data_IF_336911537679
#
_entry.id   IF_336911537679
#
_cell.length_a   1.000
_cell.length_b   1.000
_cell.length_c   1.000
_cell.angle_alpha   90.00
_cell.angle_beta   90.00
_cell.angle_gamma   90.00
#
_symmetry.space_group_name_H-M   'P 1'
#
loop_
_entity.id
_entity.type
_entity.pdbx_description
1 polymer ?
#
# COMPACT_ATOMS: atom_id res chain seq x y z
N UNK A 1 12.94 -13.57 9.14
CA UNK A 1 13.82 -12.15 10.05
C UNK A 1 13.57 -11.23 9.85
N UNK A 2 12.56 -10.39 10.08
CA UNK A 2 12.33 -9.28 9.75
C UNK A 2 13.01 -8.23 10.80
N UNK A 3 14.16 -7.46 10.19
CA UNK A 3 14.88 -6.44 11.17
C UNK A 3 13.62 -5.44 11.09
N UNK A 4 12.78 -5.46 12.30
CA UNK A 4 12.00 -4.23 13.25
C UNK A 4 12.79 -3.17 12.51
N UNK A 5 12.18 -2.06 11.72
CA UNK A 5 13.25 -0.89 11.66
C UNK A 5 12.77 -0.15 12.65
N UNK A 6 13.82 0.07 13.01
CA UNK A 6 14.27 0.92 14.09
C UNK A 6 13.28 2.39 14.50
N UNK A 7 12.28 2.87 15.03
CA UNK A 7 11.62 4.16 14.79
C UNK A 7 12.84 4.70 16.46
N UNK A 8 12.87 6.09 15.40
CA UNK A 8 13.55 6.72 16.74
C UNK A 8 12.13 7.09 17.03
N UNK A 9 12.67 8.27 18.13
CA UNK A 9 11.21 8.41 18.99
C UNK A 9 10.47 9.78 17.84
N UNK A 10 9.47 9.14 17.61
CA UNK A 10 8.94 9.97 16.75
C UNK A 10 8.64 11.29 18.07
N UNK A 11 8.16 12.31 17.08
CA UNK A 11 8.04 13.29 17.07
C UNK A 11 6.15 13.97 16.75
N UNK A 12 5.16 14.68 17.40
CA UNK A 12 3.77 14.59 16.96
C UNK A 12 3.39 16.08 16.65
N UNK A 13 2.25 16.02 16.30
CA UNK A 13 1.24 17.26 16.61
C UNK A 13 2.37 18.83 15.39
N UNK A 14 2.18 19.73 16.14
CA UNK A 14 2.61 20.58 15.27
C UNK A 14 4.16 20.23 14.87
N UNK A 15 5.24 19.79 16.13
CA UNK A 15 6.74 19.68 15.81
C UNK A 15 6.92 18.97 14.75
N UNK A 16 5.93 17.61 14.76
CA UNK A 16 5.97 16.76 13.12
C UNK A 16 5.31 17.86 12.29
N UNK A 17 4.63 18.46 12.21
CA UNK A 17 4.39 19.14 11.10
C UNK A 17 5.26 20.40 11.07
N UNK A 18 5.92 21.14 11.94
CA UNK A 18 7.36 21.54 11.19
C UNK A 18 8.16 21.22 10.61
N UNK A 19 8.73 19.94 10.97
CA UNK A 19 9.70 19.17 10.47
C UNK A 19 9.26 18.70 8.97
N UNK A 20 8.35 18.35 8.96
CA UNK A 20 8.41 17.88 7.48
C UNK A 20 7.55 19.57 6.80
N UNK A 21 7.19 20.64 7.22
CA UNK A 21 7.09 21.68 5.93
C UNK A 21 8.69 22.36 5.57
N UNK A 22 9.72 21.78 6.86
CA UNK A 22 10.92 22.16 6.90
C UNK A 22 11.68 21.31 5.72
N UNK A 23 11.28 20.05 5.30
CA UNK A 23 11.92 19.13 4.43
C UNK A 23 11.43 19.62 3.28
N UNK A 24 9.59 19.81 3.34
CA UNK A 24 9.21 20.16 1.87
C UNK A 24 9.63 21.53 1.06
N UNK A 25 10.70 22.50 1.72
CA UNK A 25 10.80 23.59 2.02
C UNK A 25 11.26 24.08 0.32
N UNK A 26 10.79 24.96 -0.45
CA UNK A 26 10.48 25.12 -1.92
C UNK A 26 9.73 24.72 -2.80
N UNK A 27 8.75 23.51 -2.25
CA UNK A 27 7.47 22.94 -2.90
C UNK A 27 6.08 23.45 -2.41
N UNK A 28 5.84 24.38 -2.64
CA UNK A 28 4.80 24.92 -2.32
C UNK A 28 3.16 24.11 -2.67
N UNK A 29 3.11 22.94 -3.37
CA UNK A 29 1.90 22.38 -3.13
C UNK A 29 1.97 21.16 -2.41
N UNK A 30 3.08 20.66 -2.25
CA UNK A 30 3.84 19.81 -1.04
C UNK A 30 3.18 20.07 0.29
N UNK A 31 3.91 21.06 0.69
CA UNK A 31 3.38 21.97 1.39
C UNK A 31 1.89 22.42 1.90
N UNK A 32 1.52 22.93 0.63
CA UNK A 32 -0.62 22.27 0.90
C UNK A 32 -0.76 21.42 1.29
N UNK A 33 -0.03 20.13 0.60
CA UNK A 33 -0.40 18.93 1.16
C UNK A 33 0.12 18.43 2.39
N UNK A 34 0.72 18.75 3.20
CA UNK A 34 1.22 18.86 4.29
C UNK A 34 0.54 19.53 5.24
N UNK A 35 0.25 20.43 4.99
CA UNK A 35 -0.93 21.43 5.41
C UNK A 35 -2.46 20.83 5.94
N UNK A 36 -3.26 20.14 4.97
CA UNK A 36 -3.90 19.31 5.04
C UNK A 36 -4.10 18.24 5.93
N UNK A 37 -2.84 17.18 5.81
CA UNK A 37 -2.95 16.18 6.43
C UNK A 37 -2.90 16.85 8.04
N UNK A 38 -2.06 17.71 8.33
CA UNK A 38 -1.83 18.16 9.61
C UNK A 38 -3.29 19.37 10.38
N UNK A 39 -4.10 19.31 9.25
CA UNK A 39 -5.36 20.17 9.44
C UNK A 39 -6.27 18.95 10.15
N UNK A 40 -6.20 17.67 9.67
CA UNK A 40 -6.76 16.83 9.74
C UNK A 40 -6.59 15.80 10.98
N UNK A 41 -5.36 15.44 10.78
CA UNK A 41 -4.99 14.17 11.89
C UNK A 41 -4.50 15.24 12.95
N UNK A 42 -3.92 16.63 12.94
CA UNK A 42 -3.64 17.52 14.42
C UNK A 42 -2.27 16.84 15.26
N UNK A 43 -2.63 16.44 16.39
CA UNK A 43 -1.93 15.59 17.22
C UNK A 43 -1.48 14.38 17.30
N UNK A 44 -2.10 13.34 16.10
CA UNK A 44 -2.55 12.21 15.78
C UNK A 44 -0.98 11.90 14.76
N UNK A 45 -0.54 13.46 14.27
CA UNK A 45 0.57 13.26 13.32
C UNK A 45 1.39 12.87 13.82
N UNK A 46 2.15 11.68 13.24
CA UNK A 46 3.53 11.31 13.61
C UNK A 46 4.49 11.58 12.94
N UNK A 47 5.96 11.86 13.12
CA UNK A 47 6.82 12.28 12.17
C UNK A 47 7.95 11.44 12.62
N UNK A 48 9.08 10.66 12.06
CA UNK A 48 10.17 10.34 12.55
C UNK A 48 11.30 10.06 11.43
N UNK A 49 12.91 10.30 11.62
CA UNK A 49 13.34 10.15 10.54
C UNK A 49 14.29 9.27 10.57
N UNK A 50 15.19 8.20 9.85
CA UNK A 50 16.05 7.24 9.87
C UNK A 50 16.90 7.38 8.65
N UNK A 51 18.10 6.71 8.87
CA UNK A 51 19.55 6.80 8.29
C UNK A 51 19.52 5.04 7.77
N UNK A 52 18.97 4.24 9.07
CA UNK A 52 18.97 2.59 8.79
C UNK A 52 17.38 1.97 8.34
N UNK A 53 16.64 2.80 8.27
CA UNK A 53 15.42 2.69 7.63
C UNK A 53 15.84 1.94 6.39
N UNK A 54 15.20 0.68 6.00
CA UNK A 54 14.74 0.23 4.65
C UNK A 54 14.44 1.20 3.06
N UNK A 55 13.35 1.47 3.77
CA UNK A 55 12.50 2.56 3.49
C UNK A 55 12.07 3.52 3.68
N UNK A 56 11.02 4.81 3.21
CA UNK A 56 10.08 5.78 4.14
C UNK A 56 8.62 5.01 3.66
N UNK A 57 7.89 5.26 5.14
CA UNK A 57 7.16 4.11 4.75
C UNK A 57 5.75 5.16 5.56
N UNK A 58 4.50 4.73 5.37
CA UNK A 58 3.48 5.48 6.32
C UNK A 58 2.87 4.07 7.32
N UNK A 59 1.91 4.65 8.25
CA UNK A 59 1.47 3.51 9.01
C UNK A 59 0.40 4.20 9.54
N UNK A 60 -1.13 3.79 9.93
CA UNK A 60 -1.88 3.78 10.70
C UNK A 60 -2.13 3.33 11.86
N UNK A 61 -1.87 3.93 13.18
CA UNK A 61 -1.83 2.82 14.76
C UNK A 61 -3.32 2.64 14.52
N UNK A 62 -4.23 1.51 14.74
CA UNK A 62 -5.82 2.13 14.69
C UNK A 62 -5.90 0.76 16.25
N UNK A 63 -6.28 1.07 16.71
CA UNK A 63 -6.99 0.51 17.93
C UNK A 63 -8.50 -0.62 17.60
N UNK A 64 -8.69 -1.62 17.21
CA UNK A 64 -9.77 -1.88 16.72
C UNK A 64 -10.72 -2.39 17.70
N UNK A 65 -10.06 -2.62 19.06
CA UNK A 65 -10.93 -3.56 19.82
C UNK A 65 -10.95 -2.74 21.27
N UNK A 66 -11.75 -2.55 22.31
CA UNK A 66 -13.80 -3.16 22.33
C UNK A 66 -14.01 -1.97 21.07
N UNK A 67 -13.60 -0.70 21.01
CA UNK A 67 -13.87 0.52 20.01
C UNK A 67 -12.80 0.99 19.64
N UNK A 68 -12.92 1.13 18.07
CA UNK A 68 -12.21 1.57 16.92
C UNK A 68 -12.15 3.00 17.02
N UNK A 69 -10.51 3.41 17.05
CA UNK A 69 -9.81 4.45 17.53
C UNK A 69 -8.76 4.93 16.88
N UNK A 70 -8.05 6.17 16.08
CA UNK A 70 -7.26 5.98 15.94
C UNK A 70 -6.14 6.48 16.79
N UNK A 71 -4.85 5.80 16.76
CA UNK A 71 -3.96 6.48 17.95
C UNK A 71 -3.10 7.57 17.28
N UNK A 72 -2.45 7.14 16.06
CA UNK A 72 -0.95 7.63 14.81
C UNK A 72 -1.64 7.53 13.72
N UNK A 73 -0.91 8.31 12.71
CA UNK A 73 -0.83 8.78 11.19
C UNK A 73 0.25 8.91 11.52
N UNK A 74 1.15 8.08 11.25
CA UNK A 74 2.64 7.98 11.47
C UNK A 74 3.72 8.42 9.60
N UNK A 75 4.51 9.08 9.95
CA UNK A 75 5.27 8.77 8.63
C UNK A 75 6.91 8.16 9.25
N UNK A 76 7.17 7.42 8.44
CA UNK A 76 9.11 7.49 9.06
C UNK A 76 9.34 7.71 7.68
N UNK A 77 10.48 8.54 7.49
CA UNK A 77 11.50 9.29 6.43
C UNK A 77 12.81 8.77 6.43
N UNK A 78 13.27 7.54 5.53
CA UNK A 78 14.53 7.26 5.22
C UNK A 78 14.67 8.54 4.60
N UNK A 79 16.13 9.19 5.34
CA UNK A 79 17.04 9.86 5.20
C UNK A 79 18.58 9.73 4.64
N UNK A 80 19.01 10.70 3.87
CA UNK A 80 20.75 10.09 3.30
C UNK A 80 20.39 9.99 1.67
N UNK A 81 19.38 10.57 1.55
CA UNK A 81 19.21 9.91 -0.38
C UNK A 81 19.01 10.51 -1.19
N UNK A 82 18.95 11.83 -0.77
CA UNK A 82 19.01 13.79 -1.57
C UNK A 82 17.31 13.54 -2.17
N UNK A 83 16.36 12.31 -2.09
CA UNK A 83 15.30 12.88 -2.22
C UNK A 83 13.87 12.46 -1.27
N UNK A 84 14.45 12.93 -0.05
CA UNK A 84 13.63 13.36 1.24
C UNK A 84 12.64 13.79 0.89
N UNK A 85 12.47 14.99 0.16
CA UNK A 85 11.55 15.69 -0.09
C UNK A 85 10.12 15.11 -0.93
N UNK A 86 10.47 14.53 -1.87
CA UNK A 86 9.75 13.69 -2.93
C UNK A 86 9.17 12.42 -2.20
N UNK A 87 10.35 11.47 -1.25
CA UNK A 87 9.62 10.94 -0.45
C UNK A 87 8.87 10.65 0.58
N UNK A 88 9.22 12.12 1.08
CA UNK A 88 7.78 12.21 2.21
C UNK A 88 6.56 12.80 1.59
N UNK A 89 6.41 13.54 0.15
CA UNK A 89 5.47 14.00 -0.59
C UNK A 89 4.45 12.71 -0.86
N UNK A 90 5.47 11.82 -1.45
CA UNK A 90 4.87 10.63 -1.12
C UNK A 90 3.95 9.68 0.00
N UNK A 91 4.96 9.54 0.72
CA UNK A 91 4.11 9.20 2.36
C UNK A 91 2.88 10.01 2.26
N UNK A 92 3.15 11.25 2.48
CA UNK A 92 1.55 12.30 2.38
C UNK A 92 0.29 12.01 1.60
N UNK A 93 0.55 11.51 0.60
CA UNK A 93 -0.16 11.05 -0.48
C UNK A 93 -0.93 10.12 0.36
N UNK A 94 -0.07 9.28 0.65
CA UNK A 94 -1.02 7.82 1.38
C UNK A 94 -1.59 8.45 2.65
N UNK A 95 -1.09 9.35 3.75
CA UNK A 95 -1.62 9.57 4.40
C UNK A 95 -2.95 10.54 4.35
N UNK A 96 -3.70 11.11 2.91
CA UNK A 96 -4.05 12.28 2.50
C UNK A 96 -5.52 11.05 1.78
N UNK A 97 -5.17 9.76 1.82
CA UNK A 97 -6.68 9.19 0.57
C UNK A 97 -7.57 8.87 2.13
N UNK A 98 -7.87 8.89 3.40
CA UNK A 98 -8.81 8.49 4.14
C UNK A 98 -9.05 9.89 4.27
N UNK A 99 -8.84 11.39 4.05
CA UNK A 99 -8.98 12.33 4.19
C UNK A 99 -10.35 12.71 2.91
N UNK A 100 -9.67 11.91 1.75
CA UNK A 100 -10.62 12.25 0.98
C UNK A 100 -11.51 10.96 0.96
N UNK A 101 -11.83 10.41 1.50
CA UNK A 101 -12.62 9.27 2.40
C UNK A 101 -12.19 8.45 1.62
N UNK A 102 -11.48 7.71 1.18
CA UNK A 102 -10.87 5.98 0.88
C UNK A 102 -10.71 5.23 2.30
N UNK A 103 -11.52 4.46 2.60
CA UNK A 103 -11.60 3.64 3.75
C UNK A 103 -10.04 2.96 3.80
N UNK A 104 -9.95 2.47 5.09
CA UNK A 104 -9.19 1.81 5.43
C UNK A 104 -9.08 -0.31 5.70
N UNK A 105 -8.53 -1.15 5.01
CA UNK A 105 -8.78 -2.64 5.56
C UNK A 105 -8.76 -2.94 6.81
N UNK A 106 -9.38 -3.30 7.59
CA UNK A 106 -9.70 -3.61 8.61
C UNK A 106 -9.56 -4.77 9.03
N UNK A 107 -10.24 -5.73 8.26
CA UNK A 107 -10.14 -7.50 8.48
C UNK A 107 -10.77 -8.19 7.31
N UNK A 108 -10.56 -9.12 7.25
CA UNK A 108 -11.20 -9.96 6.38
C UNK A 108 -11.60 -11.17 7.01
N UNK A 109 -13.03 -11.82 6.52
CA UNK A 109 -13.55 -13.07 6.61
C UNK A 109 -12.75 -14.43 6.37
N UNK A 110 -11.93 -15.12 6.99
CA UNK A 110 -11.57 -16.07 7.12
C UNK A 110 -12.85 -16.99 7.35
N UNK A 111 -12.24 -18.04 6.02
CA UNK A 111 -13.32 -19.28 5.89
C UNK A 111 -12.91 -19.97 6.97
N UNK A 112 -14.34 -20.53 7.80
CA UNK A 112 -13.59 -21.58 8.67
C UNK A 112 -13.07 -23.11 8.39
N UNK A 113 -13.11 -22.85 7.83
CA UNK A 113 -12.51 -24.32 7.10
C UNK A 113 -10.58 -24.13 6.40
N UNK A 114 -10.33 -22.58 6.36
CA UNK A 114 -8.93 -22.44 6.16
C UNK A 114 -8.23 -22.43 7.32
N UNK A 115 -6.74 -23.06 7.20
CA UNK A 115 -5.86 -22.87 8.07
C UNK A 115 -5.33 -21.81 8.83
N UNK A 116 -5.05 -21.72 9.78
CA UNK A 116 -3.82 -20.96 10.46
C UNK A 116 -2.79 -20.35 9.70
N UNK A 117 -2.05 -21.04 9.01
CA UNK A 117 -1.14 -20.68 8.08
C UNK A 117 -1.55 -19.98 6.79
N UNK A 118 -2.51 -20.61 6.23
CA UNK A 118 -3.20 -19.41 5.02
C UNK A 118 -4.03 -18.73 5.39
N UNK A 119 -4.35 -18.63 6.35
CA UNK A 119 -4.79 -17.35 6.62
C UNK A 119 -3.70 -16.40 7.05
N UNK A 120 -2.88 -16.72 7.62
CA UNK A 120 -1.89 -15.88 7.96
C UNK A 120 -1.32 -15.40 6.57
N UNK A 121 -1.14 -16.18 5.67
CA UNK A 121 -0.61 -15.98 4.06
C UNK A 121 -1.42 -14.62 3.36
N UNK A 122 -2.52 -14.98 3.73
CA UNK A 122 -3.70 -14.30 2.62
C UNK A 122 -3.79 -12.81 3.75
N UNK A 123 -3.67 -12.63 4.96
CA UNK A 123 -3.42 -11.19 6.24
C UNK A 123 -2.19 -10.34 5.38
N UNK A 124 -1.11 -11.28 5.13
CA UNK A 124 -0.05 -10.76 4.84
C UNK A 124 0.19 -9.78 3.38
N UNK A 125 -1.24 -10.31 2.51
CA UNK A 125 -1.51 -9.59 1.52
C UNK A 125 -2.16 -8.51 1.05
N UNK A 126 -3.23 -8.09 2.36
CA UNK A 126 -3.91 -6.71 2.16
C UNK A 126 -3.48 -5.97 2.02
N UNK A 127 -2.63 -5.86 2.81
CA UNK A 127 -1.34 -4.49 3.56
C UNK A 127 -1.16 -4.19 1.59
N UNK A 128 -0.41 -5.20 1.27
CA UNK A 128 0.25 -4.76 0.09
C UNK A 128 -0.25 -4.60 -1.44
N UNK A 129 -1.24 -5.26 -1.37
CA UNK A 129 -2.57 -5.09 -2.26
C UNK A 129 -3.27 -3.29 -2.14
N UNK A 130 -3.57 -3.16 -1.09
CA UNK A 130 -3.46 -1.73 -0.74
C UNK A 130 -2.82 -0.64 -1.32
N UNK A 131 -1.16 -1.19 -0.78
CA UNK A 131 -0.47 -0.20 -1.24
C UNK A 131 -0.60 -0.25 -2.61
N UNK A 132 -0.63 -0.91 -3.26
CA UNK A 132 -0.48 -1.12 -5.02
C UNK A 132 -1.90 -0.10 -5.42
N UNK A 133 -2.94 -0.34 -4.94
CA UNK A 133 -4.21 0.38 -5.35
C UNK A 133 -3.95 1.97 -5.04
N UNK A 134 -3.34 2.41 -3.91
CA UNK A 134 -2.99 3.57 -3.06
C UNK A 134 -2.22 4.34 -4.30
N UNK A 135 -1.20 3.68 -4.70
CA UNK A 135 -0.06 4.02 -5.75
C UNK A 135 -0.90 4.64 -6.79
N UNK A 136 -1.71 3.52 -7.35
CA UNK A 136 -2.52 4.05 -8.71
C UNK A 136 -3.55 5.25 -8.34
N UNK A 137 -3.88 5.44 -6.93
CA UNK A 137 -4.45 6.35 -6.86
C UNK A 137 -4.24 7.63 -6.68
N UNK A 138 -2.59 7.72 -6.46
CA UNK A 138 -1.80 8.86 -5.73
C UNK A 138 -0.92 9.34 -6.94
N UNK A 139 -0.49 8.57 -7.94
CA UNK A 139 0.39 8.64 -9.08
C UNK A 139 0.65 10.14 -10.00
N UNK A 140 -1.14 10.27 -10.26
CA UNK A 140 -1.25 11.42 -10.46
C UNK A 140 -1.24 12.99 -9.67
N UNK A 141 -1.68 12.87 -8.87
CA UNK A 141 -0.75 13.97 -7.35
C UNK A 141 0.03 14.21 -7.33
N UNK A 142 0.88 12.90 -7.15
CA UNK A 142 2.68 13.17 -7.23
C UNK A 142 3.38 13.90 -8.51
N UNK A 143 2.74 13.57 -9.55
CA UNK A 143 3.33 14.47 -10.67
C UNK A 143 2.85 16.00 -10.80
N UNK A 144 1.32 15.94 -10.15
CA UNK A 144 0.87 17.39 -9.66
C UNK A 144 1.82 18.40 -9.00
N UNK A 145 2.43 17.30 -7.95
CA UNK A 145 3.15 18.13 -6.78
C UNK A 145 4.65 18.63 -7.72
N UNK A 146 5.14 18.30 -8.92
CA UNK A 146 6.26 18.75 -9.73
C UNK A 146 7.69 17.27 -9.63
N UNK A 147 7.19 16.26 -8.91
CA UNK A 147 8.31 15.14 -8.51
C UNK A 147 8.31 14.28 -10.21
N UNK A 148 9.27 14.12 -10.37
CA UNK A 148 9.21 13.01 -11.43
C UNK A 148 8.19 11.76 -11.15
N UNK A 149 7.88 11.11 -12.13
CA UNK A 149 7.33 9.56 -12.45
C UNK A 149 7.62 8.81 -11.94
N UNK A 150 8.53 8.17 -12.26
CA UNK A 150 9.75 7.17 -12.63
C UNK A 150 10.63 7.29 -10.76
N UNK A 151 10.38 8.45 -9.67
CA UNK A 151 10.70 9.00 -8.36
C UNK A 151 9.70 8.17 -7.53
N UNK A 152 8.24 8.14 -8.07
CA UNK A 152 7.33 7.75 -7.26
C UNK A 152 7.58 6.01 -6.67
N UNK A 153 7.80 5.41 -7.09
CA UNK A 153 7.99 4.26 -6.79
C UNK A 153 9.36 4.34 -6.20
N UNK A 154 10.10 4.07 -5.28
CA UNK A 154 11.67 3.84 -4.87
C UNK A 154 11.65 2.70 -5.06
N UNK A 155 12.91 2.38 -6.15
CA UNK A 155 13.21 1.20 -7.00
C UNK A 155 13.26 0.12 -6.38
N UNK A 156 12.61 -0.86 -7.06
CA UNK A 156 12.43 -2.33 -6.27
C UNK A 156 13.99 -2.78 -5.62
N UNK A 157 13.86 -2.67 -4.28
CA UNK A 157 15.49 -2.84 -3.62
C UNK A 157 15.12 -4.59 -3.51
N UNK A 158 16.04 -5.63 -4.19
CA UNK A 158 15.84 -7.29 -4.11
C UNK A 158 15.85 -7.57 -2.51
N UNK A 159 15.99 -8.82 -2.83
CA UNK A 159 16.39 -10.33 -3.33
C UNK A 159 15.49 -10.36 -4.71
N UNK A 160 15.69 -10.36 -5.68
CA UNK A 160 14.84 -10.44 -7.09
C UNK A 160 14.24 -11.85 -6.90
N UNK A 161 13.00 -12.64 -6.66
CA UNK A 161 12.34 -13.83 -6.72
C UNK A 161 12.94 -14.35 -7.84
N UNK A 162 13.39 -15.57 -7.48
CA UNK A 162 14.04 -16.85 -8.78
C UNK A 162 12.40 -17.14 -9.09
N UNK A 163 11.66 -16.92 -9.74
CA UNK A 163 10.35 -17.44 -10.04
C UNK A 163 10.49 -18.87 -10.47
N UNK A 164 11.58 -19.26 -11.77
CA UNK A 164 11.74 -20.24 -12.33
C UNK A 164 12.00 -21.91 -11.43
N UNK A 165 13.41 -20.97 -9.95
CA UNK A 165 13.34 -22.32 -8.78
C UNK A 165 12.13 -22.84 -7.82
N UNK A 166 11.49 -21.23 -7.85
CA UNK A 166 10.18 -21.45 -7.26
C UNK A 166 9.01 -22.60 -7.73
N UNK A 167 8.71 -22.64 -9.52
CA UNK A 167 7.96 -23.81 -9.91
C UNK A 167 8.96 -25.37 -10.08
N UNK A 168 10.57 -25.25 -9.78
CA UNK A 168 11.06 -26.57 -10.07
C UNK A 168 11.42 -26.93 -8.88
N UNK A 169 11.31 -26.75 -7.83
CA UNK A 169 11.56 -26.59 -6.67
C UNK A 169 10.45 -26.36 -5.38
N UNK A 170 9.04 -26.93 -6.08
CA UNK A 170 7.85 -26.57 -5.13
C UNK A 170 8.30 -27.19 -3.88
N UNK A 171 7.65 -25.75 -2.65
CA UNK A 171 7.53 -26.75 -1.21
C UNK A 171 6.16 -27.33 -1.08
N UNK A 172 6.56 -28.77 -0.52
CA UNK A 172 5.60 -29.89 -0.58
C UNK A 172 3.58 -29.40 -0.19
N UNK A 173 3.79 -28.15 0.79
CA UNK A 173 2.88 -27.87 1.14
C UNK A 173 2.07 -26.85 0.78
N UNK A 174 2.59 -26.09 -0.97
CA UNK A 174 1.99 -24.72 -1.29
C UNK A 174 1.50 -25.58 -2.71
N UNK A 175 1.88 -26.43 -3.78
CA UNK A 175 1.46 -26.97 -4.66
C UNK A 175 -0.04 -26.94 -4.46
N UNK A 176 -0.54 -26.15 -5.62
CA UNK A 176 -2.33 -26.10 -5.55
C UNK A 176 -3.46 -25.18 -4.43
N UNK A 177 -2.23 -24.67 -3.58
CA UNK A 177 -2.95 -23.83 -2.87
C UNK A 177 -3.62 -22.13 -3.28
N UNK A 178 -4.95 -21.92 -3.08
CA UNK A 178 -5.33 -20.93 -3.26
C UNK A 178 -4.51 -19.62 -2.83
N UNK A 179 -3.64 -20.01 -1.69
CA UNK A 179 -2.78 -18.71 -1.36
C UNK A 179 -1.49 -18.96 -2.19
N UNK A 180 -1.25 -19.81 -3.14
CA UNK A 180 -0.01 -19.82 -3.67
C UNK A 180 -0.24 -18.67 -5.20
N UNK A 181 -1.28 -19.71 -5.81
CA UNK A 181 -2.18 -18.70 -6.94
C UNK A 181 -2.04 -17.33 -6.39
N UNK A 182 -2.82 -16.86 -5.29
CA UNK A 182 -2.89 -15.33 -4.96
C UNK A 182 -1.44 -14.48 -5.07
N UNK A 183 -0.53 -15.39 -4.46
CA UNK A 183 1.07 -15.11 -4.26
C UNK A 183 1.14 -14.41 -5.64
N UNK A 184 1.34 -15.24 -6.62
CA UNK A 184 1.73 -15.54 -8.14
C UNK A 184 0.90 -14.17 -8.88
N UNK A 185 -0.38 -14.09 -8.43
CA UNK A 185 -1.38 -12.72 -8.57
C UNK A 185 -0.74 -11.47 -8.59
N UNK A 186 -0.14 -11.35 -7.13
CA UNK A 186 0.25 -10.06 -6.37
C UNK A 186 1.99 -9.93 -6.85
N UNK A 187 2.67 -11.11 -7.19
CA UNK A 187 3.86 -10.92 -7.69
C UNK A 187 3.98 -10.08 -8.85
N UNK A 188 2.91 -10.55 -10.09
CA UNK A 188 2.74 -9.81 -11.34
C UNK A 188 2.43 -9.06 -11.25
N UNK A 189 1.41 -8.50 -10.23
CA UNK A 189 0.51 -7.19 -10.57
C UNK A 189 1.61 -6.42 -9.48
N UNK A 190 2.19 -6.49 -8.59
CA UNK A 190 2.96 -5.34 -8.21
C UNK A 190 4.15 -5.03 -9.06
N UNK A 191 5.23 -5.73 -10.03
CA UNK A 191 6.07 -5.56 -11.18
C UNK A 191 4.77 -4.86 -12.45
N UNK A 192 4.05 -5.00 -12.63
CA UNK A 192 3.31 -4.40 -13.80
C UNK A 192 3.02 -3.00 -13.23
N UNK A 193 2.20 -2.89 -11.74
CA UNK A 193 2.33 -1.54 -11.38
C UNK A 193 2.81 -0.70 -11.43
N UNK A 194 4.56 -1.57 -11.13
CA UNK A 194 5.57 -0.92 -11.05
C UNK A 194 6.40 -0.52 -12.56
N UNK A 195 6.14 -0.99 -13.37
CA UNK A 195 6.79 -0.73 -15.11
C UNK A 195 5.38 0.33 -15.56
N UNK A 196 4.46 0.19 -15.00
CA UNK A 196 3.27 1.27 -15.76
C UNK A 196 3.51 2.38 -15.38
N UNK A 197 4.10 2.64 -13.44
CA UNK A 197 4.36 3.96 -13.09
C UNK A 197 6.03 4.10 -13.71
N UNK A 198 6.46 3.74 -14.39
CA UNK A 198 7.83 4.69 -15.06
C UNK A 198 8.77 3.80 -14.23
N UNK A 199 8.97 2.52 -13.53
CA UNK A 199 10.03 1.81 -13.54
C UNK A 199 10.69 1.28 -15.08
N UNK A 200 12.04 0.91 -14.96
CA UNK A 200 12.64 0.77 -16.31
C UNK A 200 12.44 -0.76 -16.89
N UNK A 201 12.93 -1.24 -17.80
CA UNK A 201 12.49 -2.66 -18.03
C UNK A 201 12.81 -3.75 -17.27
N UNK A 202 13.62 -3.46 -16.46
CA UNK A 202 14.07 -4.93 -15.34
C UNK A 202 12.22 -5.24 -14.87
N UNK A 203 11.60 -4.37 -14.48
CA UNK A 203 10.59 -4.54 -13.96
C UNK A 203 9.56 -5.18 -14.52
N UNK A 204 9.42 -4.94 -15.81
CA UNK A 204 8.76 -5.71 -17.01
C UNK A 204 9.44 -6.97 -17.31
N UNK A 205 10.43 -7.15 -17.11
CA UNK A 205 11.14 -8.31 -17.02
C UNK A 205 10.51 -8.97 -15.82
N UNK A 206 10.50 -8.76 -15.03
CA UNK A 206 10.34 -9.40 -13.77
C UNK A 206 8.35 -9.73 -13.95
N UNK A 207 8.10 -8.67 -14.17
CA UNK A 207 6.62 -9.34 -14.73
C UNK A 207 6.15 -10.37 -15.52
N UNK A 208 6.84 -10.10 -16.57
CA UNK A 208 6.54 -10.96 -17.98
C UNK A 208 7.54 -12.45 -17.24
N UNK A 209 8.21 -12.46 -16.25
CA UNK A 209 8.80 -13.68 -15.42
C UNK A 209 7.87 -14.44 -14.90
N UNK A 210 7.80 -13.42 -13.67
CA UNK A 210 6.36 -13.72 -13.11
C UNK A 210 5.12 -14.57 -13.31
N UNK A 211 4.35 -13.98 -14.82
CA UNK A 211 3.31 -14.51 -15.31
C UNK A 211 3.79 -15.67 -16.16
N UNK A 212 4.65 -16.09 -17.04
CA UNK A 212 5.19 -16.80 -17.46
C UNK A 212 5.54 -18.15 -16.78
N UNK A 213 6.35 -18.27 -15.47
CA UNK A 213 6.40 -19.04 -14.48
C UNK A 213 5.29 -19.50 -13.94
N UNK A 214 4.44 -18.45 -13.29
CA UNK A 214 3.19 -19.31 -12.84
C UNK A 214 2.28 -19.46 -13.65
N UNK A 215 2.23 -19.11 -14.66
CA UNK A 215 1.33 -19.91 -15.51
C UNK A 215 1.94 -21.24 -16.13
N UNK A 216 3.17 -21.75 -15.84
CA UNK A 216 3.09 -23.22 -16.05
C UNK A 216 2.54 -23.96 -14.89
N UNK A 217 2.43 -23.68 -13.91
CA UNK A 217 2.02 -23.66 -12.90
C UNK A 217 0.45 -23.86 -12.51
N UNK A 218 -0.19 -22.54 -12.96
CA UNK A 218 -1.65 -22.06 -12.67
C UNK A 218 -2.08 -21.60 -14.21
N UNK A 219 -2.50 -22.32 -14.48
CA UNK A 219 -2.87 -21.74 -16.67
C UNK A 219 -3.79 -20.45 -16.60
N UNK A 220 -4.57 -20.49 -15.07
CA UNK A 220 -5.65 -19.77 -15.38
C UNK A 220 -4.80 -17.95 -14.88
N UNK A 221 -3.47 -18.07 -14.55
CA UNK A 221 -3.41 -17.24 -13.99
C UNK A 221 -2.69 -15.72 -14.99
N UNK A 222 -2.99 -16.34 -16.43
CA UNK A 222 -3.04 -15.37 -17.84
C UNK A 222 -4.42 -14.60 -17.64
N UNK A 223 -5.22 -15.46 -17.30
CA UNK A 223 -6.81 -14.71 -17.80
C UNK A 223 -6.86 -14.03 -16.29
N UNK A 224 -6.28 -13.92 -14.73
CA UNK A 224 -6.30 -13.20 -13.79
C UNK A 224 -5.39 -11.82 -14.01
N UNK A 225 -4.20 -12.12 -14.64
CA UNK A 225 -3.48 -11.08 -15.13
C UNK A 225 -3.95 -9.99 -16.28
N UNK A 226 -4.92 -10.38 -17.23
CA UNK A 226 -5.73 -9.58 -18.07
C UNK A 226 -6.85 -8.76 -17.33
N UNK A 227 -7.48 -9.58 -16.46
CA UNK A 227 -8.60 -9.15 -15.37
C UNK A 227 -7.91 -7.79 -14.65
N UNK A 228 -6.50 -8.02 -14.15
CA UNK A 228 -5.93 -7.09 -13.10
C UNK A 228 -5.75 -5.88 -13.53
N UNK A 229 -5.47 -5.87 -15.31
CA UNK A 229 -5.21 -4.88 -15.94
C UNK A 229 -6.06 -4.15 -16.52
N UNK A 230 -6.73 -5.30 -17.12
CA UNK A 230 -8.18 -4.24 -17.42
C UNK A 230 -9.28 -3.51 -15.74
N UNK A 231 -8.94 -4.09 -14.68
CA UNK A 231 -9.13 -3.28 -13.71
C UNK A 231 -9.25 -2.14 -13.37
N UNK A 232 -7.36 -2.41 -13.83
CA UNK A 232 -7.14 -0.49 -13.56
C UNK A 232 -7.28 0.34 -14.75
N UNK A 233 -7.57 -0.26 -16.03
CA UNK A 233 -7.70 0.13 -17.01
C UNK A 233 -8.90 1.22 -17.29
N UNK A 234 -10.19 0.03 -16.55
CA UNK A 234 -11.51 0.50 -16.47
C UNK A 234 -11.24 1.63 -14.64
N UNK A 235 -11.03 1.44 -14.09
CA UNK A 235 -10.46 2.42 -13.18
C UNK A 235 -11.80 3.00 -12.26
N UNK A 236 -12.34 1.83 -12.36
CA UNK A 236 -13.74 2.47 -10.95
C UNK A 236 -13.71 2.95 -9.65
N UNK A 237 -12.21 1.93 -9.25
CA UNK A 237 -11.35 1.96 -7.82
C UNK A 237 -11.35 3.46 -7.53
N UNK A 238 -11.28 4.33 -8.57
CA UNK A 238 -11.08 5.92 -8.52
C UNK A 238 -12.43 6.60 -7.91
N UNK A 239 -13.36 6.01 -7.99
CA UNK A 239 -14.39 6.54 -7.11
C UNK A 239 -15.05 6.12 -6.05
N UNK A 240 -15.01 6.77 -5.03
CA UNK A 240 -15.50 6.28 -3.56
C UNK A 240 -16.52 5.28 -3.22
N UNK A 241 -17.44 5.81 -4.04
CA UNK A 241 -18.88 5.13 -3.94
C UNK A 241 -18.90 3.91 -4.66
N UNK A 242 -17.51 3.30 -5.18
CA UNK A 242 -17.41 2.11 -5.75
C UNK A 242 -16.30 1.58 -5.10
N UNK A 243 -15.45 2.14 -4.56
CA UNK A 243 -13.99 1.77 -3.65
C UNK A 243 -14.18 0.50 -3.82
N UNK A 244 -14.96 -0.13 -2.18
CA UNK A 244 -14.94 -1.09 -1.52
C UNK A 244 -15.25 -2.26 -2.38
N UNK A 245 -16.32 -1.86 -3.19
CA UNK A 245 -16.56 -3.42 -4.68
C UNK A 245 -15.36 -3.64 -5.46
N UNK A 246 -15.00 -2.48 -5.80
CA UNK A 246 -13.68 -2.67 -6.55
C UNK A 246 -12.40 -3.13 -5.98
N UNK A 247 -12.14 -3.05 -4.83
CA UNK A 247 -11.46 -3.54 -4.49
C UNK A 247 -12.11 -5.04 -4.03
N UNK A 248 -12.42 -5.35 -3.74
CA UNK A 248 -13.30 -6.87 -3.51
C UNK A 248 -13.08 -7.57 -5.04
N UNK A 249 -13.27 -6.55 -6.00
CA UNK A 249 -13.73 -7.43 -7.27
C UNK A 249 -11.53 -7.76 -7.74
N UNK A 250 -11.41 -6.64 -7.29
CA UNK A 250 -9.94 -7.26 -7.69
C UNK A 250 -8.81 -8.17 -6.56
N UNK A 251 -9.59 -8.53 -5.31
CA UNK A 251 -9.35 -9.70 -4.50
C UNK A 251 -9.78 -10.93 -5.07
N UNK A 252 -11.03 -11.08 -5.60
CA UNK A 252 -11.73 -12.29 -6.37
C UNK A 252 -10.71 -12.94 -7.85
N UNK A 253 -10.13 -11.67 -8.32
CA UNK A 253 -9.79 -12.04 -9.54
C UNK A 253 -8.15 -12.86 -8.93
N UNK A 254 -7.60 -12.32 -7.94
CA UNK A 254 -6.63 -13.16 -6.96
C UNK A 254 -6.49 -14.03 -6.56
N UNK A 255 -7.98 -14.02 -6.28
CA UNK A 255 -8.18 -15.68 -5.49
C UNK A 255 -8.17 -15.47 -3.83
N UNK A 256 -7.89 -14.28 -3.49
CA UNK A 256 -7.91 -13.78 -1.88
C UNK A 256 -9.21 -13.22 -1.51
N UNK A 257 -9.24 -13.76 0.03
CA UNK A 257 -10.56 -13.32 0.91
C UNK A 257 -11.28 -12.03 0.68
N UNK A 258 -12.86 -11.71 0.51
CA UNK A 258 -12.67 -10.74 0.74
C UNK A 258 -12.88 -9.62 2.15
N UNK A 259 -12.38 -8.43 1.65
CA UNK A 259 -12.37 -7.60 2.85
C UNK A 259 -13.77 -7.23 3.52
N UNK A 260 -14.17 -7.38 4.32
CA UNK A 260 -15.73 -7.62 5.46
C UNK A 260 -15.15 -6.32 6.27
N UNK A 261 -14.71 -5.93 6.75
CA UNK A 261 -14.78 -4.54 8.00
C UNK A 261 -13.51 -3.83 7.22
N UNK A 262 -14.26 -2.50 7.36
CA UNK A 262 -13.33 -1.51 6.60
C UNK A 262 -13.63 -0.45 7.96
N UNK A 263 -12.34 0.59 7.73
CA UNK A 263 -12.53 1.51 8.30
C UNK A 263 -12.54 2.97 8.02
N UNK A 264 -13.61 3.76 7.86
CA UNK A 264 -13.32 4.84 7.87
C UNK A 264 -12.83 5.83 8.55
N UNK A 265 -12.19 7.12 8.29
CA UNK A 265 -11.66 8.18 9.11
C UNK A 265 -12.37 9.58 8.89
N UNK A 266 -12.94 9.91 9.79
CA UNK A 266 -13.85 11.62 9.75
C UNK A 266 -13.13 12.11 10.80
N UNK A 267 -13.03 13.83 10.06
CA UNK A 267 -13.26 14.65 10.97
C UNK A 267 -14.46 15.60 11.09
N UNK A 268 -15.17 15.12 12.39
CA UNK A 268 -16.21 15.26 12.32
C UNK A 268 -16.67 16.95 12.94
N UNK A 269 -15.45 17.76 13.39
CA UNK A 269 -15.09 18.78 13.89
C UNK A 269 -13.69 18.87 14.33
N UNK A 270 -12.82 19.99 14.68
CA UNK A 270 -11.58 19.87 14.67
C UNK A 270 -10.50 19.78 15.77
N UNK A 271 -11.03 19.07 16.42
CA UNK A 271 -9.96 18.31 17.86
C UNK A 271 -9.70 16.76 17.33
N UNK A 272 -10.46 16.04 16.54
CA UNK A 272 -9.61 14.56 16.61
C UNK A 272 -10.68 13.64 15.29
N UNK A 273 -9.84 13.12 14.41
CA UNK A 273 -10.18 12.31 13.65
C UNK A 273 -10.54 10.54 14.17
N UNK A 274 -12.18 10.82 13.75
CA UNK A 274 -12.72 9.50 14.35
C UNK A 274 -12.20 8.53 13.76
N UNK A 275 -12.17 7.01 13.98
CA UNK A 275 -12.04 5.84 13.15
C UNK A 275 -13.82 5.59 13.55
N UNK A 276 -14.64 4.80 12.30
CA UNK A 276 -15.63 4.44 11.94
C UNK A 276 -15.46 3.23 11.81
N UNK A 277 -16.10 1.68 11.69
CA UNK A 277 -16.41 0.42 11.25
C UNK A 277 -17.46 0.59 10.71
N UNK A 278 -17.03 0.54 8.66
CA UNK A 278 -18.15 0.36 7.89
C UNK A 278 -18.74 -1.07 8.15
N UNK A 279 -20.14 -0.71 8.37
CA UNK A 279 -20.95 -1.93 7.76
C UNK A 279 -21.07 -2.03 6.10
N UNK A 280 -20.57 -3.22 5.77
CA UNK A 280 -20.64 -3.24 3.66
C UNK A 280 -21.43 -4.27 3.63
#
# INVERSE_FOLDING_TARGET
MTTEDTWTIPITGENAFEAILSKLHGNLLAQKLATEVYKFYGGFLTYAESQDALSSKFRFDIQHEPIISLKAASILLRVNNGREAEALAHELLHLQLPIRGFPLIEGAEIPDDMTEEAAEVFMDQYPKIQNLIHHELNIASFKTLGYLKRHFLCGFCPPPVDYKAKVLNPLPHIINAPQDFSWWCLEYFRHWIAFRQGQGHKVENHANDALQWGSEQYPTLKQAAEGMMDWVKIGEFKNLGQYVDQVNNLLEIMKIPKVTKWALLECSNPQRPIAKRMIV
#
